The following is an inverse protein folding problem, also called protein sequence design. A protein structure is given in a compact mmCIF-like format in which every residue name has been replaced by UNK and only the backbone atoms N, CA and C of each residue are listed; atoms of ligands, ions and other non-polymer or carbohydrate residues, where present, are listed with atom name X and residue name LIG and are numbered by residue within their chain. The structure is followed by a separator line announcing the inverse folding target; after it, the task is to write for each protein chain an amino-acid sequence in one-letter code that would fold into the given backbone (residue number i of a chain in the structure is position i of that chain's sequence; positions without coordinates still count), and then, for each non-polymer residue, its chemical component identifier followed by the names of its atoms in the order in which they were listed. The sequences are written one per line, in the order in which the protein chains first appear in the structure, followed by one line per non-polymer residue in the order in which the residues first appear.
data_IF_780534604466
#
_entry.id   IF_780534604466
#
_cell.length_a   1.000
_cell.length_b   1.000
_cell.length_c   1.000
_cell.angle_alpha   90.00
_cell.angle_beta   90.00
_cell.angle_gamma   90.00
#
_symmetry.space_group_name_H-M   'P 1'
#
loop_
_entity.id
_entity.type
_entity.pdbx_description
1 polymer ?
#
# COMPACT_ATOMS: atom_id res chain seq x y z
N UNK A 1 10.65 -6.53 -9.91
CA UNK A 1 9.52 -6.03 -9.60
C UNK A 1 8.79 -6.07 -7.75
N UNK A 2 9.38 -6.56 -6.61
CA UNK A 2 9.32 -6.14 -5.43
C UNK A 2 10.15 -4.77 -5.17
N UNK A 3 11.43 -4.78 -5.44
CA UNK A 3 12.72 -3.26 -5.27
C UNK A 3 11.21 -2.23 -6.18
N UNK A 4 11.11 -2.59 -7.14
CA UNK A 4 9.97 -1.51 -8.24
C UNK A 4 8.99 -0.93 -7.25
N UNK A 5 8.39 -2.02 -7.05
CA UNK A 5 7.13 -1.70 -5.98
C UNK A 5 7.45 -0.81 -4.61
N UNK A 6 9.06 -1.21 -4.18
CA UNK A 6 9.12 -0.28 -2.39
C UNK A 6 9.59 1.33 -3.42
N UNK A 7 9.91 1.06 -4.83
CA UNK A 7 10.53 2.63 -5.35
C UNK A 7 9.11 3.15 -5.83
N UNK A 8 8.17 2.77 -6.23
CA UNK A 8 7.43 3.40 -7.08
C UNK A 8 6.50 4.12 -6.16
N UNK A 9 5.80 3.82 -4.57
CA UNK A 9 5.60 4.57 -3.63
C UNK A 9 5.96 5.50 -3.39
N UNK A 10 7.66 6.02 -3.64
CA UNK A 10 8.01 7.44 -3.32
C UNK A 10 7.87 8.23 -4.17
N UNK A 11 7.76 8.09 -5.40
CA UNK A 11 7.41 8.73 -6.80
C UNK A 11 6.55 10.28 -6.45
N UNK A 12 5.66 10.18 -5.66
CA UNK A 12 4.66 11.74 -5.72
C UNK A 12 4.87 12.29 -4.86
N UNK A 13 5.79 11.73 -3.81
CA UNK A 13 5.82 12.49 -2.10
C UNK A 13 7.61 12.96 -2.41
N UNK A 14 7.27 14.31 -1.60
CA UNK A 14 8.73 15.23 -1.48
C UNK A 14 9.19 14.54 -0.13
N UNK A 15 10.75 14.06 0.38
CA UNK A 15 10.88 13.96 1.80
C UNK A 15 10.40 14.71 2.71
N UNK A 16 10.27 14.45 4.03
CA UNK A 16 9.94 15.37 5.08
C UNK A 16 8.51 16.06 4.87
N UNK A 17 7.73 16.04 3.55
CA UNK A 17 6.72 16.77 3.68
C UNK A 17 5.71 15.68 4.51
N UNK A 18 4.87 16.86 5.70
CA UNK A 18 3.73 16.30 5.33
C UNK A 18 2.12 15.95 5.07
N UNK A 19 1.73 14.69 4.93
CA UNK A 19 0.32 14.94 4.04
C UNK A 19 -0.22 14.18 5.18
N UNK A 20 -1.64 14.58 4.54
CA UNK A 20 -2.41 14.45 5.59
C UNK A 20 -3.58 13.18 4.68
N UNK A 21 -4.34 12.35 5.63
CA UNK A 21 -4.47 11.45 4.75
C UNK A 21 -6.28 11.71 3.88
N UNK A 22 -6.53 13.22 4.03
CA UNK A 22 -7.68 13.53 3.60
C UNK A 22 -7.40 14.47 2.12
N UNK A 23 -5.96 14.54 1.77
CA UNK A 23 -5.20 15.08 0.77
C UNK A 23 -4.59 13.80 -0.27
N UNK A 24 -4.97 12.60 0.10
CA UNK A 24 -5.33 11.35 -0.60
C UNK A 24 -5.58 11.48 -1.92
N UNK A 25 -4.93 11.34 -2.94
CA UNK A 25 -5.86 11.58 -4.62
C UNK A 25 -5.14 10.63 -5.27
N UNK A 26 -5.72 9.81 -6.76
CA UNK A 26 -5.29 9.15 -7.20
C UNK A 26 -3.90 9.02 -7.41
N UNK A 27 -2.95 10.14 -8.00
CA UNK A 27 -1.81 10.13 -8.02
C UNK A 27 -1.02 9.58 -6.83
N UNK A 28 -1.44 9.59 -5.81
CA UNK A 28 -0.49 9.20 -4.36
C UNK A 28 -0.49 7.77 -4.14
N UNK A 29 -0.88 7.42 -5.10
CA UNK A 29 -1.07 5.32 -4.91
C UNK A 29 -0.30 4.47 -6.19
N UNK A 30 0.67 5.93 -6.84
CA UNK A 30 1.64 4.88 -7.15
C UNK A 30 1.77 3.31 -7.35
N UNK A 31 1.74 2.95 -6.31
CA UNK A 31 2.11 1.36 -5.81
C UNK A 31 1.02 0.71 -6.41
N UNK A 32 0.07 0.98 -6.61
CA UNK A 32 -1.36 0.59 -7.37
C UNK A 32 -0.88 0.45 -8.91
N UNK A 33 -1.17 1.47 -9.10
CA UNK A 33 -0.56 1.77 -10.82
C UNK A 33 0.93 0.59 -11.07
N UNK A 34 1.62 0.64 -10.27
CA UNK A 34 2.68 -0.19 -10.54
C UNK A 34 2.65 -1.55 -10.71
N UNK A 35 1.38 -2.02 -9.31
CA UNK A 35 1.02 -3.13 -9.47
C UNK A 35 0.42 -3.76 -11.17
N UNK A 36 -0.43 -3.23 -11.24
CA UNK A 36 -1.11 -2.63 -12.51
C UNK A 36 -0.59 -3.15 -13.87
N UNK A 37 0.43 -2.18 -13.96
CA UNK A 37 1.40 -2.24 -14.74
C UNK A 37 1.88 -3.61 -15.06
N UNK A 38 2.05 -3.92 -14.03
CA UNK A 38 3.10 -4.90 -13.70
C UNK A 38 2.31 -6.31 -13.27
N UNK A 39 1.30 -6.39 -13.90
CA UNK A 39 0.12 -7.47 -13.21
C UNK A 39 0.44 -8.54 -13.60
N UNK A 40 0.83 -9.13 -14.57
CA UNK A 40 1.39 -10.50 -15.12
C UNK A 40 2.53 -10.88 -14.35
N UNK A 41 3.08 -10.14 -13.16
CA UNK A 41 3.79 -10.85 -12.29
C UNK A 41 2.99 -11.33 -11.12
N UNK A 42 2.37 -10.11 -10.77
CA UNK A 42 1.96 -10.15 -9.76
C UNK A 42 0.32 -10.88 -9.47
N UNK A 43 0.11 -11.52 -10.30
CA UNK A 43 -0.86 -12.33 -10.92
C UNK A 43 -0.52 -13.81 -10.61
N UNK A 44 0.66 -14.00 -10.81
CA UNK A 44 1.29 -15.71 -10.20
C UNK A 44 0.70 -15.68 -9.15
N UNK A 45 1.06 -14.90 -8.28
CA UNK A 45 0.13 -15.36 -6.54
C UNK A 45 -0.83 -15.75 -6.54
N UNK A 46 -2.08 -15.83 -8.16
CA UNK A 46 -2.88 -17.09 -7.82
C UNK A 46 -2.83 -18.47 -7.95
N UNK A 47 -1.58 -18.67 -8.63
CA UNK A 47 -1.29 -20.49 -8.42
C UNK A 47 -0.91 -20.78 -7.06
N UNK A 48 -1.11 -22.27 -6.86
CA UNK A 48 -0.90 -23.08 -5.60
C UNK A 48 0.81 -22.88 -5.81
N UNK A 49 1.62 -22.81 -6.91
CA UNK A 49 2.75 -22.61 -6.57
C UNK A 49 3.23 -21.62 -7.60
N UNK A 50 3.45 -20.53 -6.80
CA UNK A 50 3.37 -19.08 -7.63
C UNK A 50 5.35 -19.37 -7.50
N UNK A 51 5.85 -17.93 -7.82
CA UNK A 51 7.19 -18.61 -7.52
C UNK A 51 7.73 -18.05 -6.28
N UNK A 52 8.88 -18.86 -5.99
CA UNK A 52 9.17 -19.21 -4.61
C UNK A 52 9.33 -18.12 -3.47
N UNK A 53 8.78 -17.86 -2.59
CA UNK A 53 8.29 -17.19 -1.65
C UNK A 53 7.47 -15.55 -2.03
N UNK A 54 6.83 -15.95 -3.32
CA UNK A 54 5.97 -14.38 -3.57
C UNK A 54 4.97 -14.47 -2.68
N UNK A 55 4.36 -15.30 -2.02
CA UNK A 55 3.02 -15.25 -1.10
C UNK A 55 3.76 -14.66 0.04
N UNK A 56 4.86 -14.39 0.12
CA UNK A 56 5.49 -14.20 2.09
C UNK A 56 6.27 -12.83 1.83
N UNK A 57 6.92 -12.38 0.20
CA UNK A 57 7.67 -11.58 0.14
C UNK A 57 7.18 -10.16 -0.10
N UNK A 58 6.08 -10.59 -0.76
CA UNK A 58 4.66 -9.31 -1.71
C UNK A 58 4.56 -8.65 -0.08
N UNK A 59 3.57 -9.48 0.76
CA UNK A 59 2.84 -8.52 2.09
C UNK A 59 3.84 -8.02 3.35
N UNK A 60 5.10 -8.40 2.91
CA UNK A 60 6.24 -7.87 3.71
C UNK A 60 7.13 -6.90 3.40
N UNK A 61 6.77 -7.03 1.75
CA UNK A 61 7.29 -5.80 1.26
C UNK A 61 6.56 -4.60 1.66
N UNK A 62 5.18 -4.74 1.53
CA UNK A 62 4.05 -3.82 1.61
C UNK A 62 4.32 -3.53 2.95
N UNK A 63 4.55 -3.94 3.90
CA UNK A 63 4.95 -3.65 5.23
C UNK A 63 5.89 -3.05 5.07
N UNK A 64 7.55 -3.59 5.20
CA UNK A 64 8.46 -2.78 5.04
C UNK A 64 8.59 -1.26 4.82
N UNK A 65 7.50 -0.62 3.82
CA UNK A 65 7.57 -0.07 2.82
C UNK A 65 6.16 0.77 4.13
N UNK A 66 5.29 0.85 4.71
CA UNK A 66 5.34 1.35 5.95
C UNK A 66 5.57 1.75 7.12
N UNK A 67 6.64 0.89 7.36
CA UNK A 67 7.43 0.81 8.55
C UNK A 67 8.71 1.90 8.09
N UNK A 68 9.31 1.56 7.06
CA UNK A 68 10.81 2.94 6.81
C UNK A 68 10.29 4.06 5.90
N UNK A 69 9.27 4.08 5.05
CA UNK A 69 8.81 5.50 4.38
C UNK A 69 8.00 6.01 5.07
N UNK A 70 7.05 6.09 6.05
CA UNK A 70 6.15 6.68 6.69
C UNK A 70 6.36 6.87 8.43
N UNK A 71 5.81 8.08 9.06
CA UNK A 71 5.51 7.97 10.43
C UNK A 71 4.28 8.12 10.36
N UNK A 72 3.45 7.76 10.92
CA UNK A 72 2.11 7.81 11.40
C UNK A 72 1.61 8.18 12.29
N UNK A 73 0.65 9.66 12.67
CA UNK A 73 -0.23 9.68 13.64
C UNK A 73 -1.69 9.49 13.85
N UNK A 74 -1.65 8.85 14.93
CA UNK A 74 -3.33 7.99 15.48
C UNK A 74 -4.27 9.52 14.90
N UNK A 75 -5.70 9.20 14.28
CA UNK A 75 -6.80 10.30 15.14
C UNK A 75 -6.64 10.43 16.73
N UNK A 76 -6.50 11.67 16.63
CA UNK A 76 -6.76 12.18 18.22
C UNK A 76 -5.52 12.23 19.56
N UNK A 77 -4.43 11.26 18.50
CA UNK A 77 -2.81 11.16 19.23
C UNK A 77 -3.21 9.62 20.19
N UNK A 78 -4.28 9.03 20.04
CA UNK A 78 -4.36 8.04 21.41
C UNK A 78 -3.35 7.18 21.29
N UNK A 79 -2.85 6.67 21.98
CA UNK A 79 -1.50 6.01 22.28
C UNK A 79 -1.94 4.91 21.87
N UNK A 80 -1.78 4.07 20.48
CA UNK A 80 -1.35 2.78 20.16
C UNK A 80 0.16 2.45 19.48
N UNK A 81 0.22 1.12 19.95
CA UNK A 81 1.40 0.36 19.62
C UNK A 81 1.61 0.75 17.78
N UNK A 82 2.58 1.66 17.64
CA UNK A 82 2.67 2.17 16.24
C UNK A 82 2.89 0.92 15.24
N UNK A 83 4.14 -0.39 15.69
CA UNK A 83 4.22 -1.21 14.87
C UNK A 83 3.18 -1.85 14.45
N UNK A 84 2.32 -2.28 15.63
CA UNK A 84 1.28 -3.12 15.27
C UNK A 84 0.00 -2.51 14.21
N UNK A 85 0.08 -1.21 14.68
CA UNK A 85 -0.55 -0.39 13.51
C UNK A 85 -0.04 -0.50 12.14
N UNK A 86 1.07 -0.30 11.67
CA UNK A 86 1.72 -0.03 10.87
C UNK A 86 1.57 -1.56 9.90
N UNK A 87 2.07 -3.12 11.00
CA UNK A 87 1.19 -4.52 10.65
C UNK A 87 -0.15 -4.59 10.19
N UNK A 88 -0.75 -4.06 10.61
CA UNK A 88 -2.67 -4.41 10.63
C UNK A 88 -2.73 -3.30 9.24
N UNK A 89 -2.56 -2.05 9.18
CA UNK A 89 -2.65 -1.75 7.97
C UNK A 89 -2.31 -2.08 6.72
N UNK A 90 -1.11 -2.36 6.92
CA UNK A 90 -0.07 -3.19 6.10
C UNK A 90 -0.39 -4.48 5.02
N UNK A 91 -0.94 -5.40 5.92
CA UNK A 91 -1.43 -6.80 5.46
C UNK A 91 -3.16 -6.17 5.37
N UNK A 92 -4.06 -5.29 5.80
CA UNK A 92 -5.24 -4.48 5.26
C UNK A 92 -5.05 -4.72 4.00
N UNK A 93 -4.16 -3.81 3.41
CA UNK A 93 -3.84 -3.12 2.16
C UNK A 93 -3.26 -3.89 1.55
N UNK A 94 -3.06 -5.11 2.01
CA UNK A 94 -2.53 -6.35 0.95
C UNK A 94 -3.78 -7.18 0.61
N UNK A 95 -4.76 -7.83 1.56
CA UNK A 95 -5.82 -8.25 0.95
C UNK A 95 -6.84 -7.70 0.57
N UNK A 96 -6.81 -6.36 0.35
CA UNK A 96 -7.73 -5.35 -0.97
C UNK A 96 -7.12 -6.15 -2.08
N UNK A 97 -5.49 -5.43 -2.65
CA UNK A 97 -4.87 -6.03 -3.45
C UNK A 97 -4.90 -7.21 -3.80
N UNK A 98 -4.50 -8.63 -2.81
CA UNK A 98 -4.71 -9.70 -3.33
C UNK A 98 -6.54 -10.16 -3.59
N UNK A 99 -7.60 -9.31 -3.15
CA UNK A 99 -8.73 -9.58 -3.24
C UNK A 99 -8.81 -9.15 -4.88
N UNK A 100 -8.45 -8.33 -5.31
CA UNK A 100 -8.75 -7.78 -6.33
C UNK A 100 -8.35 -8.25 -7.50
N UNK A 101 -6.88 -8.53 -7.19
CA UNK A 101 -6.03 -9.77 -8.00
C UNK A 101 -6.70 -11.07 -8.06
N UNK A 102 -7.72 -11.53 -7.40
CA UNK A 102 -8.22 -13.24 -7.47
C UNK A 102 -9.85 -12.62 -7.98
N UNK A 103 -10.10 -11.37 -8.47
CA UNK A 103 -11.02 -11.29 -8.84
C UNK A 103 -11.08 -10.88 -10.61
N UNK A 104 -9.40 -11.16 -10.95
CA UNK A 104 -9.80 -10.91 -12.15
C UNK A 104 -9.14 -9.47 -12.29
N UNK A 105 -9.22 -8.42 -11.69
CA UNK A 105 -8.53 -7.09 -11.70
C UNK A 105 -10.32 -6.30 -12.10
N UNK A 106 -11.45 -7.40 -11.40
CA UNK A 106 -13.08 -6.91 -11.98
C UNK A 106 -13.09 -5.22 -11.98
N UNK A 107 -12.57 -4.47 -10.89
CA UNK A 107 -12.82 -2.86 -10.61
C UNK A 107 -11.64 -2.10 -11.21
N UNK A 108 -11.91 -1.70 -12.14
CA UNK A 108 -10.68 -0.75 -13.07
C UNK A 108 -9.79 -0.23 -12.04
N UNK A 109 -8.34 0.30 -12.47
CA UNK A 109 -7.36 0.66 -11.85
C UNK A 109 -7.40 2.07 -11.06
N UNK A 110 -8.49 2.86 -11.47
CA UNK A 110 -8.92 4.36 -10.76
C UNK A 110 -10.01 4.04 -9.86
N UNK A 111 -11.45 3.13 -9.95
CA UNK A 111 -12.22 2.80 -9.08
C UNK A 111 -11.55 2.60 -7.85
N UNK A 112 -10.80 0.80 -8.15
CA UNK A 112 -10.09 0.47 -6.98
C UNK A 112 -9.25 1.57 -5.89
N UNK A 113 -8.26 2.01 -6.87
CA UNK A 113 -8.01 3.23 -6.17
C UNK A 113 -9.00 4.22 -5.08
N UNK A 114 -9.61 4.52 -5.64
CA UNK A 114 -11.18 5.18 -5.07
C UNK A 114 -11.30 4.65 -3.89
N UNK A 115 -11.56 3.52 -3.84
CA UNK A 115 -12.55 2.57 -2.80
C UNK A 115 -11.01 2.30 -1.47
N UNK A 116 -9.87 1.76 -2.12
CA UNK A 116 -8.88 2.41 -1.22
C UNK A 116 -8.68 3.66 -0.33
N UNK A 117 -8.66 4.52 -1.15
CA UNK A 117 -8.53 5.51 -0.22
C UNK A 117 -9.99 6.25 0.32
N UNK A 118 -11.54 5.75 0.30
CA UNK A 118 -11.80 5.70 0.87
C UNK A 118 -12.04 4.99 2.29
N UNK A 119 -11.55 3.63 2.06
CA UNK A 119 -11.32 2.89 3.29
C UNK A 119 -10.22 3.71 4.25
N UNK A 120 -9.10 4.26 3.72
CA UNK A 120 -8.11 4.48 4.98
C UNK A 120 -8.53 5.70 5.03
N UNK A 121 -9.11 6.43 4.65
CA UNK A 121 -9.32 7.92 4.69
C UNK A 121 -10.48 7.89 6.61
N UNK A 122 -10.85 6.72 6.85
CA UNK A 122 -11.75 6.06 8.08
C UNK A 122 -11.30 5.78 8.98
N UNK A 123 -9.66 5.95 8.88
CA UNK A 123 -8.24 5.16 10.12
C UNK A 123 -7.44 6.03 10.04
N UNK A 124 -6.74 6.79 9.44
CA UNK A 124 -5.57 7.28 9.61
C UNK A 124 -5.98 8.74 9.11
N UNK A 125 -4.70 9.29 9.54
CA UNK A 125 -5.03 11.16 9.65
C UNK A 125 -3.94 11.91 9.11
N UNK A 126 -2.61 11.67 9.53
CA UNK A 126 -1.36 12.16 9.24
C UNK A 126 -0.92 11.27 8.48
N UNK A 127 -0.09 11.41 7.27
CA UNK A 127 1.11 10.30 7.13
C UNK A 127 2.26 11.44 6.56
N UNK A 128 3.67 11.14 7.73
CA UNK A 128 4.78 12.09 6.66
C UNK A 128 5.22 11.47 6.11
N UNK A 129 5.34 11.27 4.35
CA UNK A 129 7.00 10.81 4.24
C UNK A 129 8.20 11.04 4.44
N UNK A 130 9.33 9.99 4.73
CA UNK A 130 10.38 10.38 5.33
C UNK A 130 11.76 10.30 4.11
N UNK A 131 11.64 9.51 2.58
CA UNK A 131 12.32 9.26 1.93
C UNK A 131 12.80 8.16 2.18
N UNK A 132 14.21 7.75 1.80
CA UNK A 132 14.69 6.87 1.96
C UNK A 132 15.83 7.03 2.61
#
# INVERSE_FOLDING_TARGET
MLKGLENSLGKPYIPGQKFYTTKLNTPSFNIISYIYENRNFFELIKYDEPLPGLHTRFPQTILKIYQEQFIFQTINNIPVNLDYFKRYTAFGFYGLILNWINSDLKESQEEFIEEVIASTKTHIFPIEYIGE
#
